data_IF_909261609428
#
_entry.id   IF_909261609428
#
_cell.length_a   1.000
_cell.length_b   1.000
_cell.length_c   1.000
_cell.angle_alpha   90.00
_cell.angle_beta   90.00
_cell.angle_gamma   90.00
#
_symmetry.space_group_name_H-M   'P 1'
#
loop_
_entity.id
_entity.type
_entity.pdbx_description
1 polymer ?
#
# COMPACT_ATOMS: atom_id res chain seq x y z
N UNK A 1 -16.07 12.23 -2.76
CA UNK A 1 -15.44 13.12 -2.49
C UNK A 1 -13.55 13.30 -2.07
N UNK A 2 -13.52 14.72 -2.60
CA UNK A 2 -11.61 14.51 -2.64
C UNK A 2 -10.62 14.67 -1.81
N UNK A 3 -9.72 13.95 -1.53
CA UNK A 3 -8.99 13.49 0.03
C UNK A 3 -7.98 14.24 -0.06
N UNK A 4 -7.90 15.00 0.72
CA UNK A 4 -6.69 16.27 0.99
C UNK A 4 -5.45 15.76 1.18
N UNK A 5 -5.29 14.66 2.09
CA UNK A 5 -3.86 14.19 2.95
C UNK A 5 -4.03 12.87 2.48
N UNK A 6 -3.89 11.94 1.22
CA UNK A 6 -3.97 10.70 0.93
C UNK A 6 -3.12 10.19 1.22
N UNK A 7 -1.74 10.61 0.78
CA UNK A 7 -0.05 10.78 0.70
C UNK A 7 0.41 10.02 2.38
N UNK A 8 -0.17 11.08 2.74
CA UNK A 8 0.04 11.24 4.26
C UNK A 8 -0.31 9.97 5.50
N UNK A 9 -1.65 10.09 4.94
CA UNK A 9 -2.38 9.01 5.93
C UNK A 9 -3.04 7.67 5.66
N UNK A 10 -2.25 6.89 4.73
CA UNK A 10 -2.57 5.48 4.16
C UNK A 10 -2.13 4.95 5.59
N UNK A 11 -3.24 3.62 5.90
CA UNK A 11 -2.32 2.88 7.20
C UNK A 11 -1.99 1.84 6.22
N UNK A 12 -0.43 1.46 7.09
CA UNK A 12 0.32 0.81 5.90
C UNK A 12 -0.09 -0.78 5.91
N UNK A 13 -0.62 -1.18 6.82
CA UNK A 13 -0.83 -2.58 7.14
C UNK A 13 -2.47 -2.60 5.71
N UNK A 14 -2.83 -1.87 5.78
CA UNK A 14 -4.59 -1.33 4.72
C UNK A 14 -3.99 -1.32 3.19
N UNK A 15 -2.72 -0.71 3.69
CA UNK A 15 -2.00 -0.01 1.79
C UNK A 15 -1.39 -1.28 1.19
N UNK A 16 -0.61 -1.74 2.18
CA UNK A 16 -0.23 -3.38 1.70
C UNK A 16 -1.10 -3.93 0.97
N UNK A 17 -2.02 -4.52 2.22
CA UNK A 17 -3.18 -5.32 1.82
C UNK A 17 -3.94 -5.38 0.54
N UNK A 18 -3.89 -3.44 -0.01
CA UNK A 18 -4.49 -3.12 -1.10
C UNK A 18 -3.92 -4.07 -2.54
N UNK A 19 -2.27 -3.08 -1.79
CA UNK A 19 -1.29 -3.83 -3.10
C UNK A 19 -1.57 -5.41 -3.41
N UNK A 20 -1.65 -6.30 -2.25
CA UNK A 20 -1.33 -7.60 -2.51
C UNK A 20 -3.15 -8.48 -3.12
N UNK A 21 -3.98 -7.68 -2.65
CA UNK A 21 -5.22 -7.72 -3.67
C UNK A 21 -5.32 -7.49 -4.83
N UNK A 22 -4.78 -6.54 -4.99
CA UNK A 22 -3.86 -5.76 -6.68
C UNK A 22 -3.53 -6.69 -7.46
N UNK A 23 -2.18 -7.15 -7.01
CA UNK A 23 -1.37 -7.87 -7.70
C UNK A 23 -1.92 -9.54 -7.91
N UNK A 24 -2.57 -9.84 -6.91
CA UNK A 24 -3.56 -11.57 -6.67
C UNK A 24 -4.66 -11.23 -8.05
N UNK A 25 -5.55 -9.76 -8.13
CA UNK A 25 -6.27 -9.69 -9.36
C UNK A 25 -5.79 -9.84 -10.54
N UNK A 26 -4.36 -9.48 -10.53
CA UNK A 26 -3.73 -9.48 -12.13
C UNK A 26 -3.13 -10.71 -12.50
N UNK A 27 -3.17 -11.59 -11.59
CA UNK A 27 -2.86 -13.03 -12.27
C UNK A 27 -1.25 -13.21 -11.34
N UNK A 28 -0.70 -12.09 -10.72
CA UNK A 28 0.84 -12.40 -10.55
C UNK A 28 0.51 -14.14 -9.22
N UNK A 29 2.05 -14.01 -9.63
CA UNK A 29 2.43 -15.60 -8.58
C UNK A 29 2.15 -15.64 -7.41
N UNK A 30 2.69 -16.62 -6.31
CA UNK A 30 2.51 -16.11 -5.04
C UNK A 30 3.96 -15.81 -4.29
N UNK A 31 4.93 -16.05 -5.02
CA UNK A 31 6.07 -15.96 -4.56
C UNK A 31 6.38 -14.78 -4.85
N UNK A 32 6.11 -14.38 -6.06
CA UNK A 32 5.99 -12.20 -6.58
C UNK A 32 5.06 -11.76 -5.31
N UNK A 33 4.28 -12.09 -5.26
CA UNK A 33 3.29 -11.36 -3.97
C UNK A 33 3.94 -11.33 -2.86
N UNK A 34 4.26 -12.49 -2.64
CA UNK A 34 5.00 -12.35 -1.05
C UNK A 34 6.47 -11.70 -1.26
N UNK A 35 7.22 -11.79 -1.89
CA UNK A 35 8.18 -11.08 -2.16
C UNK A 35 8.13 -9.22 -2.22
N UNK A 36 7.11 -8.80 -3.09
CA UNK A 36 6.49 -7.87 -2.97
C UNK A 36 6.32 -6.91 -2.11
N UNK A 37 5.24 -7.91 -0.95
CA UNK A 37 4.68 -6.89 -0.05
C UNK A 37 5.40 -6.85 1.01
N UNK A 38 6.77 -7.79 1.37
CA UNK A 38 7.61 -7.64 2.16
C UNK A 38 8.49 -6.50 1.91
N UNK A 39 8.90 -6.45 0.27
CA UNK A 39 9.46 -5.23 -0.10
C UNK A 39 9.02 -3.59 0.24
N UNK A 40 7.11 -3.76 0.47
CA UNK A 40 6.78 -2.75 -0.12
C UNK A 40 6.55 -2.13 2.13
N UNK A 41 6.24 -3.25 2.74
CA UNK A 41 6.07 -3.22 3.99
C UNK A 41 7.69 -2.49 4.72
N UNK A 42 9.36 -3.34 4.23
CA UNK A 42 10.30 -2.44 4.11
C UNK A 42 10.44 -1.04 4.11
N UNK A 43 10.23 -0.64 3.01
CA UNK A 43 10.17 0.62 2.40
C UNK A 43 9.34 1.41 2.94
N UNK A 44 7.63 1.07 3.71
CA UNK A 44 6.90 1.55 4.64
C UNK A 44 7.30 1.93 5.98
N UNK A 45 8.31 1.15 6.65
CA UNK A 45 8.27 1.12 8.13
C UNK A 45 9.64 1.62 8.27
N UNK A 46 10.54 1.48 7.18
CA UNK A 46 12.09 1.88 7.37
C UNK A 46 12.15 3.51 6.66
N UNK A 47 11.27 4.45 6.81
CA UNK A 47 11.06 5.55 5.87
C UNK A 47 11.67 7.10 6.57
N UNK A 48 12.80 6.63 6.86
CA UNK A 48 13.46 8.01 7.36
C UNK A 48 14.24 8.98 6.96
N UNK A 49 13.41 10.18 7.63
CA UNK A 49 13.71 11.26 6.81
C UNK A 49 14.79 12.56 7.90
N UNK A 50 15.73 13.15 7.65
CA UNK A 50 15.78 14.31 8.21
C UNK A 50 15.14 15.15 7.68
N UNK A 51 14.80 16.29 9.15
CA UNK A 51 14.14 17.83 8.63
C UNK A 51 14.78 18.95 10.30
N UNK A 52 15.80 19.71 9.87
CA UNK A 52 16.40 20.63 10.56
C UNK A 52 16.84 19.89 11.73
N UNK A 53 17.91 19.02 11.42
CA UNK A 53 18.76 18.62 12.20
C UNK A 53 18.15 17.29 12.99
N UNK A 54 16.71 16.89 12.96
CA UNK A 54 16.52 16.10 13.08
C UNK A 54 15.98 14.84 12.36
N UNK A 55 15.74 13.89 12.85
CA UNK A 55 15.51 12.52 12.40
C UNK A 55 14.58 12.14 12.49
N UNK A 56 13.48 11.99 11.70
CA UNK A 56 12.24 11.43 11.77
C UNK A 56 11.65 9.95 11.11
N UNK A 57 11.02 8.85 11.75
CA UNK A 57 10.36 7.73 11.01
C UNK A 57 8.97 8.48 11.04
N UNK A 58 8.48 7.47 9.81
CA UNK A 58 7.30 8.00 8.80
C UNK A 58 6.94 6.77 9.42
N UNK A 59 5.23 6.82 10.49
CA UNK A 59 4.64 5.93 10.70
C UNK A 59 3.27 5.42 10.06
N UNK A 60 2.80 6.29 9.15
CA UNK A 60 1.99 5.99 8.44
C UNK A 60 2.16 6.99 6.53
N UNK A 61 1.00 6.39 5.74
CA UNK A 61 1.45 6.66 4.89
C UNK A 61 2.71 6.50 4.47
N UNK A 62 3.06 7.47 2.95
CA UNK A 62 4.59 7.23 2.23
C UNK A 62 5.32 8.42 2.59
N UNK A 63 6.63 8.04 2.50
CA UNK A 63 7.30 9.55 2.33
C UNK A 63 7.33 9.94 0.78
N UNK A 64 7.27 11.75 0.98
CA UNK A 64 6.94 11.93 -0.85
C UNK A 64 8.14 12.57 -0.99
N UNK A 65 8.40 11.96 -2.39
CA UNK A 65 9.62 12.45 -3.21
C UNK A 65 9.96 10.49 -3.25
N UNK A 66 9.67 9.18 -2.68
CA UNK A 66 9.66 7.71 -3.08
C UNK A 66 9.16 7.54 -4.21
N UNK A 67 9.84 5.98 -5.01
CA UNK A 67 9.58 5.78 -6.10
C UNK A 67 8.02 4.97 -6.33
N UNK A 68 7.85 4.36 -4.49
CA UNK A 68 6.76 4.01 -4.56
C UNK A 68 5.55 4.80 -4.06
N UNK A 69 5.75 6.29 -3.64
CA UNK A 69 4.89 6.98 -3.37
C UNK A 69 3.32 7.24 -4.35
N UNK A 70 3.88 7.20 -5.81
CA UNK A 70 2.97 7.62 -6.34
C UNK A 70 1.83 6.30 -6.97
N UNK A 71 2.40 5.05 -6.81
CA UNK A 71 2.13 3.80 -7.50
C UNK A 71 1.17 3.34 -5.86
N UNK A 72 1.49 3.25 -4.53
CA UNK A 72 1.37 2.80 -3.66
C UNK A 72 -0.09 3.68 -3.42
N UNK A 73 -0.52 4.94 -3.20
CA UNK A 73 -1.23 6.08 -3.05
C UNK A 73 -2.42 5.98 -4.23
N UNK A 74 -1.96 5.54 -5.35
CA UNK A 74 -3.39 5.06 -6.66
C UNK A 74 -3.80 3.79 -6.10
N UNK A 75 -2.96 2.62 -6.04
CA UNK A 75 -3.75 1.40 -5.77
C UNK A 75 -4.40 1.38 -4.36
N UNK A 76 -4.04 2.10 -3.34
CA UNK A 76 -4.89 2.13 -2.10
C UNK A 76 -6.32 2.85 -2.73
N UNK A 77 -6.08 4.20 -3.19
CA UNK A 77 -7.35 4.83 -3.69
C UNK A 77 -8.55 3.86 -4.28
N UNK A 78 -7.82 3.16 -5.76
CA UNK A 78 -8.38 2.25 -6.03
C UNK A 78 -9.00 1.65 -5.32
N UNK A 79 -8.30 0.92 -4.20
CA UNK A 79 -9.06 -0.36 -3.52
C UNK A 79 -10.29 0.60 -2.62
N UNK A 80 -9.91 1.60 -2.26
CA UNK A 80 -11.46 2.07 -1.47
C UNK A 80 -12.29 2.44 -2.29
N UNK A 81 -12.34 2.86 -3.42
CA UNK A 81 -13.30 2.98 -4.70
C UNK A 81 -13.95 1.83 -4.70
N UNK A 82 -13.73 0.81 -4.86
CA UNK A 82 -14.30 -0.41 -4.83
C UNK A 82 -14.96 -1.22 -3.85
N UNK A 83 -14.46 -0.72 -2.86
CA UNK A 83 -14.86 -1.05 -1.44
C UNK A 83 -16.35 0.05 -1.00
N UNK A 84 -15.82 1.28 -1.49
CA UNK A 84 -17.39 2.24 -1.27
C UNK A 84 -18.72 1.95 -2.50
N UNK A 85 -17.63 1.21 -3.42
CA UNK A 85 -19.17 0.78 -4.93
C UNK A 85 -20.07 -0.11 -4.33
N UNK A 86 -19.74 -0.80 -3.10
CA UNK A 86 -20.24 -2.49 -2.89
C UNK A 86 -19.71 -3.70 -3.53
N UNK A 87 -18.51 -3.33 -4.24
CA UNK A 87 -17.56 -4.03 -4.70
C UNK A 87 -17.40 -5.15 -3.38
N UNK A 88 -17.51 -6.44 -3.26
CA UNK A 88 -16.69 -7.31 -3.19
C UNK A 88 -15.33 -7.54 -3.77
N UNK A 89 -14.42 -7.18 -3.29
CA UNK A 89 -12.90 -7.26 -3.67
C UNK A 89 -12.93 -8.49 -3.47
N UNK A 90 -13.12 -10.12 -4.10
CA UNK A 90 -13.06 -11.36 -4.01
C UNK A 90 -12.33 -11.77 -2.73
N UNK A 91 -12.69 -11.69 -2.06
CA UNK A 91 -11.86 -12.68 -0.58
C UNK A 91 -11.49 -14.00 -1.88
N UNK A 92 -10.14 -13.89 -2.15
CA UNK A 92 -9.55 -15.20 -2.83
C UNK A 92 -8.83 -15.58 -1.91
N UNK A 93 -9.37 -16.28 -1.26
CA UNK A 93 -9.56 -17.52 -0.28
C UNK A 93 -8.10 -18.51 -0.82
N UNK A 94 -6.93 -18.09 -0.21
CA UNK A 94 -5.93 -18.68 -0.70
C UNK A 94 -5.94 -20.57 -0.44
N UNK A 95 -6.61 -20.66 -1.35
CA UNK A 95 -6.17 -22.41 -0.67
C UNK A 95 -4.84 -22.61 -1.83
N UNK A 96 -4.24 -23.21 -0.88
CA UNK A 96 -2.96 -23.80 -1.33
C UNK A 96 -3.20 -25.08 -1.51
N UNK A 97 -2.56 -25.40 -2.40
CA UNK A 97 -2.34 -26.97 -3.31
C UNK A 97 -1.09 -26.61 -3.28
#
# INVERSE_FOLDING_TARGET
>A
MDVSVLYTNIPHEEGVLACKKNLSLNGFSQPFISDFTAITEFILTHNHFEFNGQHYLRTCGTAMGTKMAPSYAVIFKAYLEYANEGGVMLDVDYQAE
#
